data_IF_470623755662
#
_entry.id   IF_470623755662
#
_cell.length_a   1.000
_cell.length_b   1.000
_cell.length_c   1.000
_cell.angle_alpha   90.00
_cell.angle_beta   90.00
_cell.angle_gamma   90.00
#
_symmetry.space_group_name_H-M   'P 1'
#
loop_
_entity.id
_entity.type
_entity.pdbx_description
1 polymer ?
#
# COMPACT_ATOMS: atom_id res chain seq x y z
N UNK A 1 2.72 31.82 -16.29
CA UNK A 1 3.65 30.91 -16.53
C UNK A 1 3.10 29.47 -16.57
N UNK A 2 3.45 28.80 -18.45
CA UNK A 2 2.82 27.49 -18.53
C UNK A 2 3.90 26.94 -18.03
N UNK A 3 3.63 25.56 -17.21
CA UNK A 3 4.41 24.46 -17.35
C UNK A 3 3.78 23.30 -17.96
N UNK A 4 4.85 22.78 -18.52
CA UNK A 4 4.16 22.07 -19.13
C UNK A 4 4.13 20.40 -18.52
N UNK A 5 3.38 19.42 -19.19
CA UNK A 5 2.79 18.74 -18.81
C UNK A 5 3.95 17.52 -18.17
N UNK A 6 3.31 16.88 -17.33
CA UNK A 6 4.44 15.68 -15.98
C UNK A 6 5.12 15.12 -17.50
N UNK A 7 6.58 15.13 -17.38
CA UNK A 7 7.37 14.84 -18.37
C UNK A 7 8.31 13.33 -16.71
N UNK A 8 7.11 12.21 -16.95
CA UNK A 8 8.13 10.72 -16.33
C UNK A 8 9.35 11.01 -16.86
N UNK A 9 10.20 10.04 -15.75
CA UNK A 9 11.51 10.11 -16.23
C UNK A 9 11.85 8.76 -16.23
N UNK A 10 12.21 8.39 -17.25
CA UNK A 10 12.75 6.51 -17.48
C UNK A 10 13.87 6.10 -17.13
N UNK A 11 13.89 5.24 -16.04
CA UNK A 11 15.32 4.51 -15.88
C UNK A 11 14.62 3.22 -16.76
N UNK A 12 15.95 2.84 -17.23
CA UNK A 12 16.37 1.54 -18.42
C UNK A 12 17.44 0.40 -18.06
N UNK A 13 17.07 -0.75 -17.60
CA UNK A 13 18.09 -1.79 -17.22
C UNK A 13 17.62 -2.84 -17.41
N UNK A 14 19.32 -3.71 -18.03
CA UNK A 14 18.85 -5.04 -18.55
C UNK A 14 18.38 -6.12 -16.87
N UNK A 15 17.98 -6.71 -17.13
CA UNK A 15 17.49 -7.81 -16.07
C UNK A 15 18.73 -8.59 -15.84
N UNK A 16 19.46 -8.94 -15.11
CA UNK A 16 20.53 -10.41 -15.09
C UNK A 16 19.82 -11.46 -14.71
N UNK A 17 18.99 -11.28 -14.55
CA UNK A 17 18.70 -13.33 -14.23
C UNK A 17 17.85 -13.60 -15.98
N UNK A 18 17.05 -12.45 -16.72
CA UNK A 18 16.52 -12.95 -17.83
C UNK A 18 17.31 -12.39 -19.09
N UNK A 19 17.81 -11.75 -18.92
CA UNK A 19 18.65 -10.91 -19.82
C UNK A 19 17.83 -9.44 -20.71
N UNK A 20 16.32 -9.61 -20.67
CA UNK A 20 15.29 -8.93 -20.83
C UNK A 20 15.59 -7.10 -20.75
N UNK A 21 15.30 -6.53 -21.56
CA UNK A 21 15.52 -4.59 -21.46
C UNK A 21 14.30 -4.46 -20.31
N UNK A 22 14.45 -4.12 -19.42
CA UNK A 22 13.11 -3.12 -17.96
C UNK A 22 13.28 -2.17 -18.16
N UNK A 23 12.04 -1.19 -18.42
CA UNK A 23 11.85 0.32 -17.61
C UNK A 23 11.11 0.12 -17.04
N UNK A 24 11.56 1.43 -15.93
CA UNK A 24 10.63 2.15 -14.83
C UNK A 24 10.81 3.55 -15.52
N UNK A 25 9.37 4.03 -15.14
CA UNK A 25 9.00 5.34 -15.43
C UNK A 25 8.73 6.06 -13.45
N UNK A 26 9.26 6.96 -13.76
CA UNK A 26 9.53 7.32 -12.21
C UNK A 26 9.07 9.20 -12.25
N UNK A 27 8.02 9.36 -11.46
CA UNK A 27 7.83 10.82 -11.15
C UNK A 27 9.19 11.53 -10.62
N UNK A 28 9.60 12.75 -10.98
CA UNK A 28 10.73 13.33 -10.58
C UNK A 28 10.55 13.73 -8.84
N UNK A 29 9.47 13.88 -8.68
CA UNK A 29 9.39 14.31 -7.13
C UNK A 29 9.96 13.17 -6.11
N UNK A 30 9.49 11.76 -6.56
CA UNK A 30 10.25 11.21 -5.93
C UNK A 30 11.90 10.94 -5.63
N UNK A 31 12.94 11.26 -6.41
CA UNK A 31 14.30 11.21 -6.44
C UNK A 31 14.68 12.53 -5.62
N UNK A 32 13.65 13.78 -5.14
CA UNK A 32 15.37 14.77 -4.76
C UNK A 32 16.06 14.75 -3.83
N UNK A 33 15.14 14.35 -2.27
CA UNK A 33 15.59 14.45 -1.22
C UNK A 33 16.60 13.03 -0.65
N UNK A 34 16.42 11.87 -0.96
CA UNK A 34 17.06 11.32 -0.71
C UNK A 34 18.46 10.37 -1.46
N UNK A 35 18.39 11.13 -2.54
CA UNK A 35 20.08 10.79 -3.48
C UNK A 35 20.73 11.34 -3.64
N UNK A 36 20.14 13.03 -2.53
CA UNK A 36 21.55 13.56 -2.17
C UNK A 36 22.62 13.67 -1.07
N UNK A 37 21.52 12.31 0.27
CA UNK A 37 22.41 11.76 1.21
C UNK A 37 22.96 10.29 0.87
N UNK A 38 22.66 9.65 -0.08
CA UNK A 38 23.09 8.53 -0.29
C UNK A 38 23.82 7.59 -1.62
N UNK A 39 23.52 9.26 -2.39
CA UNK A 39 23.67 9.08 -3.50
C UNK A 39 23.21 8.24 -4.76
N UNK A 40 22.20 7.28 -4.28
CA UNK A 40 21.34 7.02 -4.80
C UNK A 40 20.08 6.38 -4.08
N UNK A 41 18.76 6.32 -4.51
CA UNK A 41 17.50 5.91 -4.17
C UNK A 41 16.83 4.12 -4.72
N UNK A 42 16.22 3.75 -4.09
CA UNK A 42 16.39 1.80 -4.20
C UNK A 42 14.95 1.52 -4.65
N UNK A 43 14.58 1.17 -5.89
CA UNK A 43 13.48 1.05 -6.62
C UNK A 43 13.19 -0.72 -6.43
N UNK A 44 12.05 -1.25 -6.88
CA UNK A 44 11.92 -2.52 -6.53
C UNK A 44 11.32 -2.95 -8.07
N UNK A 45 11.30 -3.75 -9.00
CA UNK A 45 11.09 -3.52 -10.07
C UNK A 45 10.87 -5.28 -9.91
N UNK A 46 9.05 -5.88 -9.95
CA UNK A 46 8.70 -7.31 -9.88
C UNK A 46 8.15 -7.32 -11.34
N UNK A 47 8.75 -8.50 -11.57
CA UNK A 47 8.20 -9.20 -13.34
C UNK A 47 8.10 -10.81 -13.53
N UNK A 48 7.66 -10.96 -14.17
CA UNK A 48 7.65 -12.37 -14.77
C UNK A 48 8.98 -12.56 -15.35
N UNK A 49 9.98 -13.41 -15.06
CA UNK A 49 11.31 -13.38 -15.28
C UNK A 49 11.63 -14.78 -15.95
N UNK A 50 12.65 -15.85 -16.17
CA UNK A 50 12.70 -16.75 -16.54
C UNK A 50 12.43 -17.53 -16.29
N UNK A 51 11.71 -18.54 -16.59
CA UNK A 51 10.92 -19.78 -16.83
C UNK A 51 9.71 -19.63 -16.45
N UNK A 52 9.32 -18.27 -16.56
CA UNK A 52 8.04 -17.55 -16.41
C UNK A 52 7.64 -17.68 -14.85
N UNK A 53 8.75 -17.66 -13.73
CA UNK A 53 8.66 -17.31 -12.48
C UNK A 53 8.64 -16.04 -12.54
N UNK A 54 8.05 -15.04 -11.40
CA UNK A 54 7.84 -14.12 -10.66
C UNK A 54 9.02 -13.89 -9.80
N UNK A 55 9.85 -12.81 -10.05
CA UNK A 55 11.07 -11.98 -9.51
C UNK A 55 11.41 -10.60 -9.10
N UNK A 56 11.65 -10.51 -8.48
CA UNK A 56 11.61 -8.90 -7.49
C UNK A 56 13.31 -8.86 -7.81
N UNK A 57 13.56 -7.47 -7.80
CA UNK A 57 14.68 -7.24 -8.31
C UNK A 57 14.69 -5.60 -7.69
N UNK A 58 15.43 -5.49 -6.90
CA UNK A 58 16.06 -4.42 -6.54
C UNK A 58 16.99 -3.49 -6.86
N UNK A 59 16.74 -2.68 -6.97
CA UNK A 59 17.49 -1.73 -8.03
C UNK A 59 18.41 -0.17 -7.14
N UNK A 60 19.25 0.01 -7.53
CA UNK A 60 20.12 0.99 -7.09
C UNK A 60 20.21 2.12 -7.95
N UNK A 61 19.91 3.22 -7.90
CA UNK A 61 19.36 4.11 -8.92
C UNK A 61 20.18 5.81 -8.67
N UNK A 62 20.96 6.01 -9.53
CA UNK A 62 21.38 7.82 -9.14
C UNK A 62 20.70 8.77 -9.06
N UNK A 63 20.83 10.26 -9.43
CA UNK A 63 20.55 10.81 -9.74
C UNK A 63 20.44 11.00 -11.08
N UNK A 64 20.97 10.51 -12.17
CA UNK A 64 20.75 10.27 -13.46
C UNK A 64 19.90 9.53 -14.28
N UNK A 65 18.81 8.76 -13.17
CA UNK A 65 18.07 7.54 -13.18
C UNK A 65 19.14 6.62 -13.86
N UNK A 66 19.98 6.56 -13.78
CA UNK A 66 20.98 5.17 -14.33
C UNK A 66 21.09 3.95 -12.81
N UNK A 67 20.82 2.92 -13.79
CA UNK A 67 20.72 1.83 -12.24
C UNK A 67 22.58 1.29 -12.00
N UNK A 68 22.81 1.54 -10.75
CA UNK A 68 24.25 1.11 -10.99
C UNK A 68 24.62 0.17 -10.25
N UNK A 69 23.45 -0.51 -9.56
CA UNK A 69 23.12 -2.29 -9.29
C UNK A 69 22.08 -2.43 -9.25
N UNK A 70 22.25 -3.81 -9.81
CA UNK A 70 20.73 -4.73 -9.38
C UNK A 70 21.05 -5.53 -8.16
N UNK A 71 20.06 -6.41 -7.31
CA UNK A 71 19.95 -7.15 -6.46
C UNK A 71 18.74 -8.20 -6.77
N UNK A 72 18.63 -9.72 -6.81
CA UNK A 72 17.19 -10.37 -6.62
C UNK A 72 16.94 -10.52 -5.73
N UNK A 73 15.87 -10.47 -5.25
CA UNK A 73 15.03 -10.63 -3.87
C UNK A 73 14.76 -12.07 -3.72
N UNK A 74 15.61 -12.91 -2.70
CA UNK A 74 15.10 -14.09 -2.69
C UNK A 74 13.51 -14.49 -1.97
N UNK A 75 12.77 -14.64 -3.07
CA UNK A 75 11.96 -15.76 -2.94
C UNK A 75 11.93 -16.97 -2.08
N UNK A 76 12.05 -17.28 -0.85
CA UNK A 76 12.02 -18.72 -0.10
C UNK A 76 10.53 -19.30 -0.77
N UNK A 77 10.61 -19.86 -2.09
CA UNK A 77 9.45 -20.43 -2.59
C UNK A 77 10.14 -22.46 -2.49
N UNK A 78 9.49 -22.83 -1.53
CA UNK A 78 8.99 -24.60 -1.07
C UNK A 78 10.19 -25.48 -2.22
N UNK A 79 10.99 -25.94 -0.80
CA UNK A 79 11.09 -27.55 -1.28
C UNK A 79 12.69 -27.31 -1.33
N UNK A 80 13.36 -26.59 -1.58
CA UNK A 80 15.09 -26.91 -1.44
C UNK A 80 15.54 -26.05 0.23
N UNK A 81 15.43 -26.74 1.32
CA UNK A 81 16.79 -26.43 2.17
C UNK A 81 17.78 -26.44 1.33
N UNK A 82 18.32 -25.29 1.21
CA UNK A 82 20.02 -25.96 0.36
C UNK A 82 20.18 -26.69 1.52
N UNK A 83 21.15 -28.10 1.33
CA UNK A 83 22.02 -28.39 2.25
C UNK A 83 22.62 -27.89 2.28
N UNK A 84 23.24 -27.27 3.08
CA UNK A 84 24.52 -26.76 3.44
C UNK A 84 24.98 -28.24 4.24
N UNK A 85 25.38 -28.81 3.52
CA UNK A 85 26.82 -29.61 3.93
C UNK A 85 27.64 -28.58 4.30
N UNK A 86 27.78 -29.32 5.36
CA UNK A 86 28.62 -28.42 6.16
C UNK A 86 30.26 -27.98 6.09
N UNK A 87 30.81 -26.78 5.43
CA UNK A 87 32.03 -26.60 4.87
C UNK A 87 32.36 -26.22 6.35
N UNK A 88 32.19 -26.91 7.33
CA UNK A 88 33.27 -26.85 8.82
C UNK A 88 34.34 -27.13 8.02
N UNK A 89 35.37 -26.31 7.57
CA UNK A 89 36.78 -26.01 6.81
C UNK A 89 37.33 -25.13 6.80
N UNK A 90 36.64 -24.17 5.70
CA UNK A 90 36.83 -23.15 4.98
C UNK A 90 36.43 -22.00 6.32
N UNK A 91 37.36 -20.88 6.53
CA UNK A 91 36.78 -19.54 7.37
C UNK A 91 35.82 -18.86 6.16
N UNK A 92 35.32 -19.19 5.62
CA UNK A 92 34.58 -17.90 4.23
C UNK A 92 33.38 -17.55 5.59
N UNK A 93 33.35 -16.05 6.00
CA UNK A 93 32.55 -15.45 6.93
C UNK A 93 31.28 -15.89 5.96
N UNK A 94 29.85 -16.56 6.90
CA UNK A 94 28.94 -17.26 6.31
C UNK A 94 27.89 -15.59 6.32
N UNK A 95 27.18 -15.59 5.50
CA UNK A 95 26.39 -14.69 5.28
C UNK A 95 25.41 -14.30 6.60
N UNK A 96 25.49 -12.83 7.20
CA UNK A 96 24.09 -13.26 8.60
C UNK A 96 23.49 -13.27 7.74
N UNK A 97 22.11 -13.64 8.55
CA UNK A 97 20.66 -13.29 8.55
C UNK A 97 20.96 -12.01 7.75
N UNK A 98 19.60 -11.73 6.95
CA UNK A 98 19.63 -10.63 6.69
C UNK A 98 18.20 -10.36 8.19
N UNK A 99 18.73 -9.30 8.83
CA UNK A 99 18.24 -9.11 10.21
C UNK A 99 16.77 -7.74 9.33
N UNK A 100 15.56 -8.04 9.68
CA UNK A 100 14.33 -7.38 9.53
C UNK A 100 14.46 -5.95 10.16
N UNK A 101 14.48 -4.73 9.51
CA UNK A 101 14.44 -3.30 10.39
C UNK A 101 13.13 -3.43 11.05
N UNK A 102 13.30 -3.40 12.69
CA UNK A 102 12.40 -3.53 13.21
C UNK A 102 11.45 -2.15 13.75
N UNK A 103 10.62 -1.79 13.11
CA UNK A 103 9.38 -0.37 13.56
C UNK A 103 8.81 -0.95 13.80
N UNK A 104 8.26 0.69 14.77
CA UNK A 104 7.20 0.10 15.69
C UNK A 104 6.04 1.18 14.91
N UNK A 105 4.85 1.01 14.69
CA UNK A 105 3.57 1.37 14.63
C UNK A 105 2.68 2.25 15.68
N UNK A 106 3.06 3.20 16.02
CA UNK A 106 2.06 4.66 16.58
C UNK A 106 0.35 3.97 16.72
N UNK A 107 -0.32 3.94 17.25
CA UNK A 107 -1.65 3.50 16.54
C UNK A 107 -2.09 5.09 16.79
N UNK A 108 -3.28 5.58 15.90
CA UNK A 108 -4.25 6.70 16.07
C UNK A 108 -4.66 6.74 17.64
N UNK A 109 -5.28 8.06 17.49
CA UNK A 109 -6.09 8.01 18.75
C UNK A 109 -7.16 7.30 18.62
N UNK A 110 -7.99 6.60 17.80
CA UNK A 110 -9.38 6.09 17.59
C UNK A 110 -9.12 4.52 17.98
N UNK A 111 -7.44 4.14 17.91
CA UNK A 111 -7.34 2.65 18.10
C UNK A 111 -7.33 2.45 19.12
N UNK A 112 -8.81 1.62 19.86
CA UNK A 112 -9.62 1.37 21.00
C UNK A 112 -9.01 -0.48 21.14
N UNK A 113 -8.32 -0.85 20.01
CA UNK A 113 -8.02 -2.42 20.63
C UNK A 113 -9.10 -3.21 21.01
N UNK A 114 -10.29 -3.02 20.39
CA UNK A 114 -11.22 -3.76 20.83
C UNK A 114 -11.17 -5.40 20.19
N UNK A 115 -11.14 -5.47 18.65
CA UNK A 115 -11.12 -6.35 17.99
C UNK A 115 -9.40 -7.10 17.62
N UNK A 116 -8.64 -6.04 17.36
CA UNK A 116 -7.44 -5.84 16.88
C UNK A 116 -6.77 -5.89 18.46
N UNK A 117 -5.97 -6.81 18.64
CA UNK A 117 -5.07 -6.85 20.08
C UNK A 117 -3.50 -6.40 20.13
N UNK A 118 -2.79 -7.18 18.73
CA UNK A 118 -1.47 -6.72 18.14
C UNK A 118 -1.44 -7.01 16.97
N UNK A 119 -0.52 -6.24 16.30
CA UNK A 119 -0.35 -6.85 14.72
C UNK A 119 1.15 -6.97 14.57
N UNK A 120 1.62 -7.76 13.98
CA UNK A 120 3.54 -7.79 13.03
C UNK A 120 3.24 -8.35 11.92
N UNK A 121 3.29 -6.63 11.35
CA UNK A 121 3.78 -7.21 9.40
C UNK A 121 5.24 -7.50 9.08
N UNK A 122 5.80 -8.83 8.90
CA UNK A 122 7.13 -9.11 8.34
C UNK A 122 7.05 -8.98 7.29
N UNK A 123 7.95 -7.64 5.98
CA UNK A 123 7.80 -7.21 4.94
C UNK A 123 9.05 -7.43 4.46
N UNK A 124 9.98 -8.55 3.56
CA UNK A 124 10.58 -9.44 2.87
C UNK A 124 10.99 -8.92 2.09
N UNK A 125 9.88 -8.30 1.03
CA UNK A 125 10.77 -7.13 0.37
C UNK A 125 11.12 -5.89 0.35
N UNK A 126 11.15 -5.03 1.46
CA UNK A 126 10.98 -4.01 2.19
C UNK A 126 12.37 -4.34 3.67
N UNK A 127 12.60 -5.47 3.91
CA UNK A 127 13.20 -5.85 4.76
C UNK A 127 13.69 -5.35 6.37
N UNK A 128 11.63 -5.02 6.69
CA UNK A 128 11.30 -4.29 7.41
C UNK A 128 10.67 -5.03 8.29
N UNK A 129 10.22 -5.02 9.84
CA UNK A 129 9.19 -5.51 10.15
C UNK A 129 8.36 -4.58 11.23
N UNK A 130 7.03 -4.22 11.12
CA UNK A 130 6.21 -3.54 11.48
C UNK A 130 5.74 -4.08 12.74
N UNK A 131 5.62 -3.35 13.98
CA UNK A 131 4.96 -3.80 15.46
C UNK A 131 4.03 -2.60 15.67
N UNK A 132 2.58 -2.96 15.52
CA UNK A 132 1.85 -2.78 16.27
C UNK A 132 1.97 -3.02 17.92
N UNK A 133 2.48 -2.35 18.37
CA UNK A 133 2.24 -2.55 20.20
C UNK A 133 1.24 -3.05 20.69
N UNK A 134 1.01 -4.12 21.47
CA UNK A 134 -0.43 -4.34 22.28
C UNK A 134 -0.28 -5.72 23.05
N UNK A 135 -1.31 -6.26 23.99
CA UNK A 135 -1.57 -7.35 24.43
C UNK A 135 -1.11 -8.15 23.89
N UNK A 136 -0.43 -9.24 23.95
CA UNK A 136 -0.54 -10.67 23.71
C UNK A 136 -1.81 -11.49 24.28
N UNK A 137 -2.31 -11.09 24.34
CA UNK A 137 -4.11 -11.75 24.69
C UNK A 137 -4.77 -11.70 23.88
N UNK A 138 -5.57 -13.04 23.35
CA UNK A 138 -6.45 -13.57 22.44
C UNK A 138 -6.26 -14.75 21.60
N UNK A 139 -6.54 -14.82 20.80
CA UNK A 139 -6.47 -15.44 19.58
C UNK A 139 -5.49 -15.44 18.32
N UNK A 140 -4.26 -15.82 18.43
CA UNK A 140 -3.23 -16.27 17.44
C UNK A 140 -3.54 -16.18 15.70
N UNK A 141 -3.68 -15.61 14.96
CA UNK A 141 -3.76 -15.61 13.67
C UNK A 141 -2.53 -14.67 12.45
N UNK A 142 -2.32 -15.87 11.81
CA UNK A 142 -1.23 -15.89 11.08
C UNK A 142 -1.25 -16.44 9.43
N UNK A 143 -1.14 -15.10 8.72
CA UNK A 143 -1.01 -15.08 6.96
C UNK A 143 -0.38 -14.98 6.20
N UNK A 144 0.19 -15.46 5.52
CA UNK A 144 1.46 -15.20 4.52
C UNK A 144 0.85 -14.98 3.22
N UNK A 145 1.23 -14.02 2.37
CA UNK A 145 1.16 -13.83 0.99
C UNK A 145 1.45 -15.11 0.08
N UNK A 146 0.61 -15.29 -0.76
CA UNK A 146 0.73 -16.41 -1.86
C UNK A 146 3.07 -16.66 -2.07
N UNK A 147 3.38 -15.37 -2.69
CA UNK A 147 4.87 -15.55 -2.67
C UNK A 147 5.67 -15.42 -1.65
N UNK A 148 5.11 -15.72 -0.26
CA UNK A 148 5.75 -15.61 1.20
C UNK A 148 6.51 -14.75 1.54
N UNK A 149 6.34 -12.81 0.81
CA UNK A 149 7.28 -11.65 0.65
C UNK A 149 6.54 -10.84 2.43
N UNK A 150 4.95 -11.37 2.62
CA UNK A 150 4.67 -10.41 3.51
C UNK A 150 4.21 -11.89 4.42
N UNK A 151 4.27 -11.62 5.53
CA UNK A 151 3.70 -12.46 6.61
C UNK A 151 3.37 -11.05 8.01
N UNK A 152 2.00 -11.61 8.21
CA UNK A 152 1.01 -10.77 8.88
C UNK A 152 0.73 -11.29 10.22
N UNK A 153 1.10 -11.18 11.35
CA UNK A 153 0.92 -12.22 12.35
C UNK A 153 -0.03 -11.06 13.47
N UNK A 154 -1.12 -11.54 13.51
CA UNK A 154 -1.97 -10.45 14.37
C UNK A 154 -2.45 -11.53 15.97
N UNK A 155 -3.12 -10.34 17.03
CA UNK A 155 -3.47 -11.07 18.00
C UNK A 155 -5.10 -10.84 18.02
N UNK A 156 -5.97 -11.05 17.96
CA UNK A 156 -7.39 -10.92 18.44
C UNK A 156 -8.18 -11.08 19.41
N UNK A 157 -9.30 -10.61 19.71
CA UNK A 157 -10.03 -10.64 20.97
C UNK A 157 -10.77 -12.43 20.49
N UNK A 158 -11.22 -13.09 21.46
CA UNK A 158 -11.40 -14.62 21.62
C UNK A 158 -12.81 -14.79 20.90
N UNK A 159 -13.78 -13.51 20.98
CA UNK A 159 -15.15 -14.19 20.33
C UNK A 159 -15.28 -13.49 19.12
N UNK A 160 -13.81 -13.42 18.13
CA UNK A 160 -13.95 -13.46 16.83
C UNK A 160 -13.29 -14.66 15.91
N UNK A 161 -13.98 -14.83 14.77
CA UNK A 161 -14.19 -15.74 14.25
C UNK A 161 -12.54 -16.04 13.28
N UNK A 162 -11.72 -16.56 13.96
CA UNK A 162 -10.61 -16.64 13.08
C UNK A 162 -10.33 -17.03 11.89
N UNK A 163 -11.26 -17.57 10.99
CA UNK A 163 -10.84 -18.25 9.48
C UNK A 163 -11.36 -16.65 8.54
N UNK A 164 -12.37 -15.71 9.19
CA UNK A 164 -13.25 -14.26 8.94
C UNK A 164 -11.54 -13.54 8.95
N UNK A 165 -11.29 -13.42 9.72
CA UNK A 165 -10.18 -12.59 10.47
C UNK A 165 -8.21 -13.45 9.10
N UNK A 166 -8.96 -14.47 8.83
CA UNK A 166 -7.58 -15.05 8.34
C UNK A 166 -7.58 -14.72 6.12
N UNK A 167 -8.79 -14.50 5.51
CA UNK A 167 -9.58 -13.93 4.59
C UNK A 167 -9.33 -12.39 4.70
N UNK A 168 -9.32 -11.65 5.74
CA UNK A 168 -8.65 -10.18 5.68
C UNK A 168 -7.05 -10.21 5.54
N UNK A 169 -6.57 -11.30 6.66
CA UNK A 169 -5.11 -10.94 6.66
C UNK A 169 -4.45 -11.72 4.88
N UNK A 170 -5.16 -12.47 4.35
CA UNK A 170 -4.70 -12.97 3.47
C UNK A 170 -5.06 -11.87 2.34
N UNK A 171 -5.79 -11.45 2.01
CA UNK A 171 -6.22 -9.74 1.09
C UNK A 171 -5.27 -8.58 1.33
N UNK A 172 -5.18 -8.46 3.12
CA UNK A 172 -4.03 -7.55 3.12
C UNK A 172 -2.39 -8.25 2.77
N UNK A 173 -2.37 -8.93 2.82
CA UNK A 173 -0.77 -9.66 2.52
C UNK A 173 -0.54 -9.46 1.13
N UNK A 174 -2.00 -9.72 0.50
CA UNK A 174 -1.91 -9.59 -1.04
C UNK A 174 -1.57 -8.39 -1.84
N UNK A 175 -2.49 -7.11 -1.12
CA UNK A 175 -2.16 -5.73 -1.19
C UNK A 175 -1.15 -5.32 -1.16
N UNK A 176 -0.49 -5.54 0.20
CA UNK A 176 0.83 -5.13 0.96
C UNK A 176 2.26 -5.87 0.01
N UNK A 177 1.80 -6.96 -0.90
CA UNK A 177 2.77 -7.50 -1.97
C UNK A 177 2.66 -6.77 -3.23
N UNK A 178 1.90 -6.10 -3.81
CA UNK A 178 1.24 -5.97 -4.63
C UNK A 178 1.96 -4.40 -4.85
N UNK A 179 2.26 -3.99 -3.49
CA UNK A 179 2.58 -2.22 -3.01
C UNK A 179 3.86 -2.11 -3.85
N UNK A 180 4.39 -1.06 -4.74
CA UNK A 180 5.75 -0.69 -5.16
C UNK A 180 6.18 0.18 -3.57
N UNK A 181 5.78 0.83 -3.05
CA UNK A 181 5.93 2.17 -2.36
C UNK A 181 4.52 1.57 -0.78
N UNK A 182 5.39 1.57 0.13
CA UNK A 182 4.42 1.65 1.47
C UNK A 182 4.94 2.42 2.16
N UNK A 183 3.65 3.55 2.55
CA UNK A 183 3.93 4.66 3.63
C UNK A 183 3.65 4.03 5.09
N UNK A 184 4.90 3.94 5.65
CA UNK A 184 4.57 3.55 6.76
C UNK A 184 3.58 4.35 8.07
N UNK A 185 3.69 5.32 7.58
CA UNK A 185 2.61 6.29 8.61
C UNK A 185 1.35 6.17 8.28
N UNK A 186 1.34 5.15 6.88
CA UNK A 186 -0.25 4.50 6.64
C UNK A 186 -0.78 3.36 7.92
N UNK A 187 0.54 2.51 8.28
CA UNK A 187 0.24 1.46 9.06
C UNK A 187 -0.52 1.65 10.09
N UNK A 188 -0.70 3.14 10.70
CA UNK A 188 -1.60 3.16 11.86
C UNK A 188 -3.02 3.26 12.14
N UNK A 189 -3.41 4.02 10.64
CA UNK A 189 -4.58 3.97 9.97
C UNK A 189 -5.22 2.48 9.55
N UNK A 190 -4.11 1.67 9.25
CA UNK A 190 -4.19 0.44 9.00
C UNK A 190 -4.55 -0.47 10.32
N UNK A 191 -4.03 0.17 11.11
CA UNK A 191 -4.72 -1.13 12.44
C UNK A 191 -6.19 -0.24 12.83
N UNK A 192 -6.13 0.86 12.79
CA UNK A 192 -7.49 1.36 13.29
C UNK A 192 -8.79 0.72 12.27
N UNK A 193 -8.16 1.03 11.03
CA UNK A 193 -9.16 0.41 10.29
C UNK A 193 -10.01 -1.99 10.48
N UNK A 194 -8.66 -1.82 10.75
CA UNK A 194 -8.76 -3.72 10.75
C UNK A 194 -9.19 -3.73 12.45
N UNK A 195 -9.20 -3.32 13.04
CA UNK A 195 -9.66 -3.02 14.60
C UNK A 195 -11.32 -2.66 14.62
N UNK A 196 -12.16 -2.34 13.52
CA UNK A 196 -13.23 -2.45 13.22
C UNK A 196 -13.80 -3.25 12.46
N UNK A 197 -12.99 -3.42 11.45
CA UNK A 197 -13.79 -4.66 10.30
C UNK A 197 -13.61 -6.06 10.44
N UNK A 198 -12.67 -6.20 11.07
CA UNK A 198 -12.06 -7.55 11.35
C UNK A 198 -13.25 -8.53 11.57
N UNK A 199 -14.27 -8.11 12.51
CA UNK A 199 -15.35 -8.51 13.09
C UNK A 199 -16.39 -9.44 12.01
N UNK A 200 -16.21 -8.71 10.41
CA UNK A 200 -17.11 -9.87 9.69
C UNK A 200 -16.34 -10.11 8.53
N UNK A 201 -16.72 -10.67 7.67
CA UNK A 201 -15.86 -11.10 6.33
C UNK A 201 -15.93 -9.69 5.52
N UNK A 202 -14.61 -9.81 4.82
CA UNK A 202 -14.03 -8.84 3.63
C UNK A 202 -15.26 -8.88 2.78
N UNK A 203 -16.04 -7.62 2.49
CA UNK A 203 -16.71 -7.35 1.58
C UNK A 203 -16.10 -6.64 0.42
N UNK A 204 -15.72 -6.90 -1.08
CA UNK A 204 -15.48 -6.19 -2.11
C UNK A 204 -15.16 -4.50 -2.06
N UNK A 205 -16.50 -3.67 -1.52
CA UNK A 205 -15.97 -2.59 -0.85
C UNK A 205 -14.87 -2.35 -0.17
N UNK A 206 -14.64 -2.88 1.15
CA UNK A 206 -13.80 -3.07 1.37
C UNK A 206 -12.60 -2.99 1.65
N UNK A 207 -12.24 -3.82 0.84
CA UNK A 207 -11.15 -5.08 0.30
C UNK A 207 -10.79 -3.30 -0.68
N UNK A 208 -11.19 -2.67 -1.37
CA UNK A 208 -11.30 -1.41 -2.21
C UNK A 208 -10.47 -0.46 -1.27
N UNK A 209 -11.54 -0.11 -0.34
CA UNK A 209 -11.06 1.23 0.67
C UNK A 209 -9.74 0.52 1.51
N UNK A 210 -9.56 -0.52 2.07
CA UNK A 210 -8.12 -1.18 2.23
C UNK A 210 -6.99 -0.93 1.07
N UNK A 211 -7.08 -1.15 -0.07
CA UNK A 211 -6.48 -0.64 -1.11
C UNK A 211 -6.29 0.62 -1.40
N UNK A 212 -7.27 1.52 -1.46
CA UNK A 212 -7.21 3.03 -1.16
C UNK A 212 -6.62 3.68 0.02
N UNK A 213 -6.91 3.33 1.28
CA UNK A 213 -6.26 3.15 2.79
C UNK A 213 -4.53 3.08 1.82
N UNK A 214 -4.15 2.26 1.88
CA UNK A 214 -2.54 2.46 1.82
C UNK A 214 -2.34 2.75 0.43
N UNK A 215 -2.76 3.04 -0.55
CA UNK A 215 -2.51 3.61 -1.41
C UNK A 215 -2.50 5.11 -1.45
N UNK A 216 -2.73 6.03 -0.41
CA UNK A 216 -3.79 7.10 -0.27
C UNK A 216 -2.84 8.35 -0.78
N UNK A 217 -1.19 8.21 -0.04
CA UNK A 217 0.14 8.77 -0.11
C UNK A 217 0.34 8.58 -1.84
N UNK A 218 -0.18 8.01 -2.81
CA UNK A 218 -0.07 8.36 -4.60
C UNK A 218 -1.01 8.06 -5.27
N UNK A 219 -1.87 7.69 -4.29
CA UNK A 219 -3.71 7.73 -5.26
C UNK A 219 -3.90 9.44 -5.32
N UNK A 220 -4.38 9.66 -6.67
CA UNK A 220 -4.77 11.11 -7.07
C UNK A 220 -6.05 10.69 -7.52
N UNK A 221 -7.23 11.28 -6.06
CA UNK A 221 -8.65 11.48 -6.57
C UNK A 221 -9.10 13.04 -7.59
N UNK A 222 -9.93 12.47 -8.71
CA UNK A 222 -10.52 13.47 -9.53
C UNK A 222 -12.31 13.42 -9.87
N UNK A 223 -12.32 14.58 -9.59
CA UNK A 223 -13.95 14.16 -9.78
C UNK A 223 -14.33 15.44 -11.00
N UNK A 224 -15.22 15.65 -11.69
CA UNK A 224 -15.64 16.32 -12.86
C UNK A 224 -16.84 16.96 -12.47
N UNK A 225 -17.57 18.12 -13.18
CA UNK A 225 -18.61 18.85 -12.86
C UNK A 225 -19.66 18.24 -13.23
N UNK A 226 -19.69 17.10 -14.43
CA UNK A 226 -20.69 16.16 -14.63
C UNK A 226 -21.11 15.30 -13.27
N UNK A 227 -20.13 14.83 -12.67
CA UNK A 227 -20.40 13.92 -11.85
C UNK A 227 -20.89 14.48 -10.69
N UNK A 228 -20.45 15.83 -10.01
CA UNK A 228 -21.38 16.77 -9.28
C UNK A 228 -22.46 16.59 -9.47
N UNK A 229 -22.56 16.98 -10.83
CA UNK A 229 -24.21 17.38 -11.03
C UNK A 229 -25.36 16.46 -11.01
N UNK A 230 -24.43 15.02 -11.34
CA UNK A 230 -25.22 13.85 -11.33
C UNK A 230 -25.49 12.92 -9.88
N UNK A 231 -24.38 13.38 -9.16
CA UNK A 231 -24.53 13.02 -7.85
C UNK A 231 -26.22 14.45 -7.14
N UNK A 232 -26.14 15.24 -7.82
CA UNK A 232 -26.93 15.91 -6.74
C UNK A 232 -28.04 15.59 -7.64
N UNK A 233 -28.66 15.85 -8.88
CA UNK A 233 -29.43 14.92 -9.53
C UNK A 233 -30.41 13.69 -8.81
N UNK A 234 -29.75 12.66 -8.69
CA UNK A 234 -29.75 10.99 -8.36
C UNK A 234 -29.70 10.84 -6.71
N UNK A 235 -28.90 11.65 -5.88
CA UNK A 235 -28.34 11.27 -4.50
C UNK A 235 -29.57 10.85 -3.58
N UNK A 236 -31.05 10.66 -4.10
CA UNK A 236 -31.95 10.40 -3.14
C UNK A 236 -32.11 8.98 -3.52
N UNK A 237 -32.34 8.60 -4.92
CA UNK A 237 -32.61 7.62 -5.48
C UNK A 237 -30.80 6.57 -5.45
N UNK A 238 -29.69 6.73 -5.32
CA UNK A 238 -28.59 6.41 -4.95
C UNK A 238 -28.19 6.20 -3.53
N UNK A 239 -28.71 7.05 -2.67
CA UNK A 239 -28.43 7.21 -1.31
C UNK A 239 -29.69 7.23 -0.43
N UNK A 240 -30.73 6.62 -0.46
CA UNK A 240 -32.29 6.73 0.33
C UNK A 240 -32.00 7.33 1.64
N UNK A 241 -31.16 7.04 2.04
CA UNK A 241 -30.91 6.80 3.55
C UNK A 241 -30.02 7.62 3.84
N UNK A 242 -29.53 8.71 3.21
CA UNK A 242 -28.02 9.89 3.57
C UNK A 242 -28.58 10.78 3.43
N UNK A 243 -28.18 11.19 5.33
CA UNK A 243 -28.63 12.46 6.06
C UNK A 243 -27.93 13.96 5.27
N UNK A 244 -28.97 14.78 5.65
CA UNK A 244 -28.24 15.92 5.40
C UNK A 244 -26.71 16.40 5.27
N UNK A 245 -25.81 16.10 6.45
CA UNK A 245 -24.85 16.50 7.23
C UNK A 245 -23.59 15.37 5.90
N UNK A 246 -24.21 14.03 5.66
CA UNK A 246 -23.41 13.48 5.04
C UNK A 246 -23.61 13.79 3.49
N UNK A 247 -24.97 14.13 2.90
CA UNK A 247 -24.92 14.85 2.01
C UNK A 247 -23.78 16.12 1.68
N UNK A 248 -24.03 16.71 2.17
CA UNK A 248 -23.00 17.99 2.31
C UNK A 248 -21.86 17.51 2.27
N UNK A 249 -21.02 16.71 3.13
CA UNK A 249 -19.60 16.10 3.45
C UNK A 249 -19.44 15.57 1.96
N UNK A 250 -20.34 14.26 1.47
CA UNK A 250 -19.87 13.43 -0.09
C UNK A 250 -19.35 15.13 -1.01
N UNK A 251 -20.68 15.91 -1.21
CA UNK A 251 -20.51 17.14 -2.00
C UNK A 251 -18.98 17.86 -2.41
N UNK A 252 -18.85 17.57 -0.83
CA UNK A 252 -17.14 19.37 -0.81
C UNK A 252 -16.40 18.09 -0.84
N UNK A 253 -16.27 16.53 -0.46
CA UNK A 253 -15.23 15.98 -0.49
C UNK A 253 -15.10 16.05 -2.67
N UNK A 254 -16.13 15.75 -3.24
CA UNK A 254 -16.18 16.12 -4.68
C UNK A 254 -16.04 16.87 -4.97
N UNK A 255 -16.16 18.19 -4.32
CA UNK A 255 -15.93 19.82 -4.90
C UNK A 255 -14.06 19.69 -4.92
N UNK A 256 -13.72 19.43 -3.72
CA UNK A 256 -12.47 19.06 -3.35
C UNK A 256 -11.45 18.47 -4.35
N UNK A 257 -11.74 17.34 -4.77
CA UNK A 257 -11.44 16.24 -6.01
C UNK A 257 -11.41 17.39 -7.55
N UNK A 258 -12.56 18.19 -7.54
CA UNK A 258 -13.12 18.57 -8.77
C UNK A 258 -11.29 19.34 -9.62
N UNK A 259 -11.20 18.89 -10.34
CA UNK A 259 -10.09 19.75 -10.92
C UNK A 259 -9.08 19.42 -10.45
N UNK A 260 -8.69 18.48 -9.04
CA UNK A 260 -7.49 18.22 -8.57
C UNK A 260 -6.29 17.45 -9.75
N UNK A 261 -5.28 18.15 -9.95
CA UNK A 261 -4.45 17.80 -10.69
C UNK A 261 -2.96 16.75 -9.73
N UNK A 262 -3.09 17.09 -8.38
CA UNK A 262 -2.04 17.20 -7.83
C UNK A 262 -1.98 16.33 -6.25
N UNK A 263 -3.17 16.74 -5.86
CA UNK A 263 -3.17 16.72 -4.51
C UNK A 263 -3.71 15.02 -4.36
N UNK A 264 -3.02 14.33 -3.58
CA UNK A 264 -3.53 12.67 -3.60
C UNK A 264 -4.56 12.91 -2.20
N UNK A 265 -5.39 10.95 -2.12
CA UNK A 265 -6.32 11.27 -1.38
C UNK A 265 -5.66 11.51 -0.23
N UNK A 266 -4.38 11.82 0.77
CA UNK A 266 -4.24 12.03 1.93
C UNK A 266 -4.05 13.75 1.92
N UNK A 267 -3.67 14.71 1.08
CA UNK A 267 -3.52 15.80 1.29
C UNK A 267 -4.78 16.14 1.11
N UNK A 268 -6.34 15.44 0.35
CA UNK A 268 -7.05 16.03 0.21
C UNK A 268 -7.94 15.88 1.58
N UNK A 269 -7.53 14.92 2.45
CA UNK A 269 -8.34 14.48 3.53
C UNK A 269 -8.17 15.72 4.94
N UNK A 270 -6.58 16.15 4.84
CA UNK A 270 -6.17 17.23 5.70
C UNK A 270 -6.84 18.26 5.35
N UNK A 271 -7.13 18.91 3.72
CA UNK A 271 -7.78 19.81 3.55
C UNK A 271 -9.38 20.01 3.72
N UNK A 272 -9.90 18.50 3.70
CA UNK A 272 -11.45 18.48 3.98
C UNK A 272 -12.11 18.56 5.44
N UNK A 273 -10.75 18.02 5.85
CA UNK A 273 -10.42 17.96 7.95
C UNK A 273 -10.90 18.90 8.15
N UNK A 274 -9.99 20.00 7.82
CA UNK A 274 -9.67 21.20 8.70
C UNK A 274 -11.10 22.21 7.98
N UNK A 275 -12.03 21.92 7.07
CA UNK A 275 -13.25 22.65 6.90
C UNK A 275 -14.63 21.63 7.19
N UNK A 276 -14.77 20.81 7.74
CA UNK A 276 -15.20 19.84 7.74
C UNK A 276 -15.28 18.93 9.30
N UNK A 277 -15.41 19.75 10.69
CA UNK A 277 -15.03 18.95 11.52
C UNK A 277 -16.21 17.57 12.15
N UNK A 278 -16.70 17.34 11.33
CA UNK A 278 -16.92 15.81 11.51
C UNK A 278 -16.22 15.00 10.94
N UNK A 279 -15.42 15.36 10.27
CA UNK A 279 -14.29 14.18 9.24
C UNK A 279 -12.96 14.25 10.47
N UNK A 280 -13.55 13.24 11.35
CA UNK A 280 -12.62 13.20 12.38
C UNK A 280 -11.13 12.22 12.14
N UNK A 281 -11.60 10.74 12.05
CA UNK A 281 -10.93 9.80 11.49
C UNK A 281 -10.46 9.45 9.83
N UNK A 282 -9.49 9.46 9.86
CA UNK A 282 -8.86 9.06 8.07
C UNK A 282 -9.50 7.56 8.21
N UNK A 283 -9.50 6.62 7.95
CA UNK A 283 -10.52 5.18 8.01
C UNK A 283 -12.09 5.69 7.73
N UNK A 284 -12.98 6.70 8.22
CA UNK A 284 -14.27 6.84 7.76
C UNK A 284 -13.93 8.18 6.70
N UNK A 285 -13.11 8.94 6.37
CA UNK A 285 -13.07 9.96 5.21
C UNK A 285 -12.90 8.24 3.69
N UNK A 286 -12.00 7.30 4.14
CA UNK A 286 -11.95 6.59 3.21
C UNK A 286 -12.88 5.69 2.67
N UNK A 287 -13.63 5.63 3.70
CA UNK A 287 -15.16 5.09 3.27
C UNK A 287 -15.86 5.26 2.78
N UNK A 288 -15.74 7.06 2.83
CA UNK A 288 -16.69 8.11 2.23
C UNK A 288 -16.40 7.83 0.63
N UNK A 289 -14.92 8.22 0.17
CA UNK A 289 -14.11 8.31 -0.71
C UNK A 289 -14.46 6.90 -1.63
N UNK A 290 -14.57 5.61 -0.73
CA UNK A 290 -14.46 4.23 -1.31
C UNK A 290 -16.03 4.29 -2.07
N UNK A 291 -16.88 4.71 -0.97
CA UNK A 291 -18.13 4.82 -1.87
C UNK A 291 -18.27 5.92 -3.13
N UNK A 292 -17.85 6.80 -2.92
CA UNK A 292 -17.79 7.59 -4.07
C UNK A 292 -17.05 7.07 -5.44
N UNK A 293 -16.03 6.31 -5.33
CA UNK A 293 -15.53 5.73 -6.54
C UNK A 293 -16.17 4.62 -6.77
N UNK A 294 -16.87 3.55 -5.96
CA UNK A 294 -17.66 2.64 -6.15
C UNK A 294 -18.62 3.11 -7.49
N UNK A 295 -19.26 4.32 -6.75
CA UNK A 295 -20.43 4.80 -7.57
C UNK A 295 -19.89 5.55 -9.21
N UNK A 296 -18.63 5.67 -8.83
CA UNK A 296 -18.19 6.47 -10.64
C UNK A 296 -17.88 7.92 -10.24
N UNK A 297 -18.05 8.78 -9.00
CA UNK A 297 -18.21 9.97 -8.29
C UNK A 297 -16.96 10.84 -8.62
N UNK A 298 -16.11 10.04 -8.17
CA UNK A 298 -14.51 9.80 -8.62
C UNK A 298 -13.57 8.70 -8.75
N UNK A 299 -13.37 9.63 -9.72
CA UNK A 299 -12.07 8.68 -10.47
C UNK A 299 -10.81 8.64 -9.60
N UNK A 300 -9.93 7.67 -9.86
CA UNK A 300 -8.78 7.34 -9.12
C UNK A 300 -7.56 7.20 -9.84
N UNK A 301 -6.71 8.16 -10.23
CA UNK A 301 -5.40 7.80 -10.66
C UNK A 301 -4.29 7.95 -10.02
N UNK A 302 -4.29 5.98 -10.15
CA UNK A 302 -3.15 5.76 -9.34
C UNK A 302 -1.77 6.17 -9.79
N UNK A 303 -0.71 6.50 -9.23
CA UNK A 303 0.35 6.05 -9.80
C UNK A 303 1.09 4.97 -10.35
N UNK A 304 0.50 4.45 -10.81
CA UNK A 304 0.97 2.75 -11.31
C UNK A 304 2.02 2.60 -11.88
N UNK A 305 2.81 2.06 -11.50
CA UNK A 305 4.25 1.55 -12.51
C UNK A 305 3.68 0.55 -13.37
N UNK A 306 3.71 1.30 -15.05
CA UNK A 306 3.66 -0.09 -16.52
C UNK A 306 4.97 -0.96 -16.07
N UNK A 307 4.93 -2.01 -16.70
CA UNK A 307 5.78 -2.90 -17.11
C UNK A 307 5.51 -2.83 -18.71
N UNK A 308 5.93 -2.53 -19.60
CA UNK A 308 5.28 -2.25 -21.07
C UNK A 308 5.69 -4.30 -21.49
N UNK A 309 4.73 -5.32 -21.34
CA UNK A 309 4.74 -6.51 -21.59
C UNK A 309 3.67 -6.10 -23.20
N UNK A 310 3.06 -5.13 -23.65
CA UNK A 310 2.35 -5.09 -24.42
C UNK A 310 2.22 -4.05 -24.98
N UNK A 311 3.40 -4.23 -26.42
CA UNK A 311 3.71 -3.50 -27.65
C UNK A 311 4.51 -4.47 -28.64
#
# INVERSE_FOLDING_TARGET
MSFKSDVRRKIEYQCNTCGKLRLLFIAPALQSDKVEQTGYIEYCDVHICKNKNLNAIKLCVDHNYDVRSQVTVETKTSSEEPAFTEIEGLNIPTPKKAELREQEIIPTRDFGAYSLKRMVIKDKLRQSSFLLEGVKEGVEVIANSPLNFIEIDIFISEDINTETVYEWLLSLSNILESLVYLDESLLSYLGTYLDHMIISPPKEKELLELSLLLNSTVAIPHSTDEHIKIFEEHVNELFPELNVVSYRMYRAIMEACLKNEQNRVIDIYEDVKKKIVQIQAFPYFISIIGTLVSFGFINLEKLEFYSISEF
#
